data_IF_009288558477
#
_entry.id   IF_009288558477
#
_cell.length_a   1.000
_cell.length_b   1.000
_cell.length_c   1.000
_cell.angle_alpha   90.00
_cell.angle_beta   90.00
_cell.angle_gamma   90.00
#
_symmetry.space_group_name_H-M   'P 1'
#
loop_
_entity.id
_entity.type
_entity.pdbx_description
1 polymer ?
#
# COMPACT_ATOMS: atom_id res chain seq x y z
N UNK A 1 -36.42 -48.50 9.54
CA UNK A 1 -36.52 -47.03 10.10
C UNK A 1 -36.20 -46.01 9.33
N UNK A 2 -37.46 -45.26 8.59
CA UNK A 2 -37.86 -44.58 7.94
C UNK A 2 -38.90 -43.76 8.54
N UNK A 3 -38.73 -42.71 9.17
CA UNK A 3 -39.63 -41.89 10.10
C UNK A 3 -39.70 -40.67 10.99
N UNK A 4 -38.35 -39.97 10.43
CA UNK A 4 -37.51 -38.96 11.79
C UNK A 4 -37.15 -37.96 10.70
N UNK A 5 -36.77 -37.77 9.38
CA UNK A 5 -36.25 -36.47 8.89
C UNK A 5 -37.31 -36.03 7.94
N UNK A 6 -38.43 -36.37 8.01
CA UNK A 6 -39.72 -35.01 6.99
C UNK A 6 -40.13 -34.11 8.11
N UNK A 7 -40.01 -34.12 9.20
CA UNK A 7 -40.59 -33.38 10.24
C UNK A 7 -39.85 -31.86 10.28
N UNK A 8 -38.20 -32.19 10.46
CA UNK A 8 -37.38 -31.15 10.52
C UNK A 8 -37.65 -29.76 9.35
N UNK A 9 -37.72 -30.31 8.19
CA UNK A 9 -37.38 -29.47 7.19
C UNK A 9 -38.81 -28.64 6.91
N UNK A 10 -40.00 -28.74 7.57
CA UNK A 10 -41.16 -28.43 7.34
C UNK A 10 -41.49 -26.85 8.19
N UNK A 11 -40.78 -26.87 9.47
CA UNK A 11 -40.67 -25.67 10.20
C UNK A 11 -40.01 -25.21 10.04
N UNK A 12 -38.36 -24.84 9.04
CA UNK A 12 -37.47 -24.20 8.74
C UNK A 12 -38.33 -23.10 7.97
N UNK A 13 -39.14 -23.71 7.01
CA UNK A 13 -39.50 -22.92 5.51
C UNK A 13 -40.59 -21.90 5.92
N UNK A 14 -41.47 -22.15 7.11
CA UNK A 14 -42.41 -21.56 7.71
C UNK A 14 -42.00 -19.80 8.57
N UNK A 15 -40.63 -20.28 8.96
CA UNK A 15 -40.03 -18.92 9.45
C UNK A 15 -39.73 -17.83 8.56
N UNK A 16 -39.29 -18.31 7.57
CA UNK A 16 -38.75 -17.47 6.44
C UNK A 16 -39.45 -16.27 5.70
N UNK A 17 -40.59 -16.68 5.60
CA UNK A 17 -41.65 -16.18 5.25
C UNK A 17 -42.66 -15.09 6.10
N UNK A 18 -41.73 -14.52 7.71
CA UNK A 18 -42.58 -14.00 7.92
C UNK A 18 -41.42 -12.73 7.97
N UNK A 19 -40.38 -12.86 7.72
CA UNK A 19 -39.48 -11.22 7.90
C UNK A 19 -39.46 -10.70 6.30
N UNK A 20 -39.58 -11.34 5.46
CA UNK A 20 -40.11 -10.53 4.08
C UNK A 20 -41.16 -9.18 3.94
N UNK A 21 -42.46 -9.26 5.18
CA UNK A 21 -43.01 -8.38 4.77
C UNK A 21 -42.96 -7.24 5.64
N UNK A 22 -42.24 -6.54 6.23
CA UNK A 22 -41.92 -5.52 7.34
C UNK A 22 -41.11 -4.35 6.67
N UNK A 23 -39.78 -4.45 5.44
CA UNK A 23 -39.13 -3.86 5.19
C UNK A 23 -39.35 -2.77 4.08
N UNK A 24 -40.81 -2.64 3.28
CA UNK A 24 -41.21 -2.79 2.22
C UNK A 24 -41.87 -1.23 2.45
N UNK A 25 -42.43 -1.36 3.51
CA UNK A 25 -43.69 -0.25 3.73
C UNK A 25 -43.24 0.93 4.18
N UNK A 26 -41.76 1.23 4.77
CA UNK A 26 -41.14 2.29 5.58
C UNK A 26 -40.21 3.45 4.40
N UNK A 27 -39.79 2.48 3.71
CA UNK A 27 -39.06 3.09 1.98
C UNK A 27 -39.83 4.32 1.45
N UNK A 28 -41.17 4.39 1.61
CA UNK A 28 -41.86 4.59 0.50
C UNK A 28 -42.64 6.30 0.68
N UNK A 29 -42.18 6.94 2.43
CA UNK A 29 -42.63 8.20 2.48
C UNK A 29 -41.88 9.38 2.09
N UNK A 30 -40.51 9.29 1.59
CA UNK A 30 -39.65 10.62 1.83
C UNK A 30 -39.26 10.50 0.01
N UNK A 31 -40.08 11.14 -0.59
CA UNK A 31 -39.74 11.53 -1.44
C UNK A 31 -40.16 13.68 -1.11
N UNK A 32 -39.26 13.89 -1.77
CA UNK A 32 -39.60 15.33 -2.00
C UNK A 32 -39.77 16.21 -3.15
N UNK A 33 -40.64 16.32 -3.98
CA UNK A 33 -40.87 16.78 -5.01
C UNK A 33 -39.53 18.30 -5.56
N UNK A 34 -39.57 18.12 -6.71
CA UNK A 34 -39.06 19.47 -7.15
C UNK A 34 -40.04 20.71 -7.27
N UNK A 35 -39.61 21.76 -7.61
CA UNK A 35 -40.02 23.25 -8.34
C UNK A 35 -40.98 24.14 -6.73
N UNK A 36 -39.61 25.32 -7.24
CA UNK A 36 -40.26 26.56 -6.96
C UNK A 36 -39.46 27.32 -7.67
N UNK A 37 -39.84 28.00 -8.85
CA UNK A 37 -39.01 29.60 -9.24
C UNK A 37 -39.82 30.54 -8.46
N UNK A 38 -39.15 31.64 -8.82
CA UNK A 38 -39.26 32.93 -8.44
C UNK A 38 -39.13 34.18 -7.35
N UNK A 39 -39.02 35.54 -7.21
CA UNK A 39 -39.18 36.78 -8.69
C UNK A 39 -38.09 36.98 -8.39
N UNK A 40 -37.59 37.95 -9.68
CA UNK A 40 -36.94 39.10 -9.77
C UNK A 40 -37.09 40.75 -8.99
N UNK A 41 -36.19 41.02 -8.41
CA UNK A 41 -35.91 42.36 -8.21
C UNK A 41 -35.04 43.04 -8.92
N UNK A 42 -34.75 43.99 -10.06
CA UNK A 42 -35.18 45.27 -10.05
C UNK A 42 -33.90 46.20 -10.33
N UNK A 43 -33.20 46.60 -11.51
CA UNK A 43 -32.62 47.44 -11.78
C UNK A 43 -32.81 49.12 -10.94
N UNK A 44 -31.43 49.52 -11.27
CA UNK A 44 -31.01 51.19 -11.17
C UNK A 44 -30.25 51.62 -10.46
N UNK A 45 -29.44 52.85 -10.62
CA UNK A 45 -28.85 53.74 -11.86
C UNK A 45 -27.64 53.42 -11.58
N UNK A 46 -26.73 53.64 -13.38
CA UNK A 46 -25.36 54.19 -13.93
C UNK A 46 -25.31 56.00 -14.02
N UNK A 47 -24.30 56.58 -13.58
CA UNK A 47 -22.93 56.95 -14.18
C UNK A 47 -22.60 57.74 -13.34
N UNK A 48 -21.30 58.35 -14.12
CA UNK A 48 -19.85 57.98 -14.36
C UNK A 48 -18.68 59.20 -13.57
N UNK A 49 -17.56 59.18 -14.45
CA UNK A 49 -16.30 58.38 -14.04
C UNK A 49 -15.57 59.80 -13.53
N UNK A 50 -14.26 58.56 -13.22
CA UNK A 50 -13.10 59.33 -12.59
C UNK A 50 -11.88 58.48 -13.23
N UNK A 51 -10.89 59.06 -13.91
CA UNK A 51 -9.65 58.67 -14.74
C UNK A 51 -8.58 57.99 -13.72
N UNK A 52 -7.56 57.22 -14.18
CA UNK A 52 -6.20 57.10 -14.12
C UNK A 52 -6.17 56.76 -12.40
N UNK A 53 -4.84 55.49 -12.38
CA UNK A 53 -3.55 55.22 -13.37
C UNK A 53 -3.43 53.72 -12.74
N UNK A 54 -2.45 52.86 -13.53
CA UNK A 54 -1.88 51.74 -13.37
C UNK A 54 -1.08 51.94 -11.92
N UNK A 55 -0.86 50.67 -11.38
CA UNK A 55 -0.14 49.83 -10.56
C UNK A 55 -0.15 48.59 -10.92
N UNK A 56 0.67 47.59 -11.47
CA UNK A 56 1.11 46.62 -11.58
C UNK A 56 1.37 45.94 -10.63
N UNK A 57 0.54 45.65 -9.44
CA UNK A 57 1.45 44.82 -8.00
C UNK A 57 0.09 43.69 -8.18
N UNK A 58 -0.40 43.29 -9.27
CA UNK A 58 -1.17 42.23 -9.18
C UNK A 58 -0.48 40.82 -9.36
N UNK A 59 1.08 40.45 -9.55
CA UNK A 59 1.50 39.17 -9.26
C UNK A 59 2.39 39.41 -8.43
N UNK A 60 2.62 37.99 -7.87
CA UNK A 60 3.45 37.32 -6.79
C UNK A 60 2.79 36.92 -5.32
N UNK A 61 1.45 37.76 -5.20
CA UNK A 61 0.76 37.09 -3.49
C UNK A 61 0.14 36.15 -4.15
N UNK A 62 0.72 34.77 -5.33
CA UNK A 62 -0.18 33.73 -5.58
C UNK A 62 0.85 32.67 -4.92
N UNK A 63 1.89 32.68 -3.82
CA UNK A 63 3.38 32.07 -3.82
C UNK A 63 2.51 31.43 -2.26
N UNK A 64 1.76 30.05 -2.23
CA UNK A 64 1.73 29.31 -0.94
C UNK A 64 0.75 29.27 -0.46
N UNK A 65 -0.66 29.09 -0.91
CA UNK A 65 -1.25 28.32 0.35
C UNK A 65 -0.43 27.03 0.30
N UNK A 66 0.30 26.68 0.91
CA UNK A 66 0.80 25.45 1.72
C UNK A 66 -0.40 24.52 1.90
N UNK A 67 -0.28 23.62 0.57
CA UNK A 67 -1.40 22.55 0.46
C UNK A 67 -1.19 21.32 2.30
N UNK A 68 -1.50 21.92 2.41
CA UNK A 68 -1.78 21.30 4.13
C UNK A 68 -2.08 19.80 3.87
N UNK A 69 -2.76 19.37 3.46
CA UNK A 69 -3.45 17.99 2.79
C UNK A 69 -2.48 17.65 1.76
N UNK A 70 -1.59 18.04 0.98
CA UNK A 70 -1.03 17.65 -0.11
C UNK A 70 -0.22 16.41 0.03
N UNK A 71 0.46 15.75 -0.66
CA UNK A 71 1.27 14.40 -1.07
C UNK A 71 2.65 14.80 -0.09
N UNK A 72 3.34 16.12 -0.50
CA UNK A 72 4.34 16.86 0.17
C UNK A 72 3.88 16.81 1.99
N UNK A 73 3.00 17.36 2.01
CA UNK A 73 2.43 17.58 3.82
C UNK A 73 1.95 16.08 4.07
N UNK A 74 1.97 15.18 3.83
CA UNK A 74 1.76 13.90 3.78
C UNK A 74 2.87 13.02 4.40
N UNK A 75 4.35 13.36 3.25
CA UNK A 75 5.55 12.97 3.88
C UNK A 75 6.56 13.89 5.10
N UNK A 76 5.88 14.75 4.77
CA UNK A 76 6.33 15.89 6.13
C UNK A 76 6.04 15.21 7.38
N UNK A 77 4.22 15.02 7.48
CA UNK A 77 4.03 14.01 8.66
C UNK A 77 4.51 13.07 8.85
N UNK A 78 4.99 11.79 7.95
CA UNK A 78 5.09 10.43 7.97
C UNK A 78 6.91 10.50 8.17
N UNK A 79 7.36 11.54 7.62
CA UNK A 79 9.56 11.84 8.18
C UNK A 79 9.38 11.44 10.17
N UNK A 80 10.56 10.60 9.96
CA UNK A 80 11.00 10.22 11.42
C UNK A 80 11.50 11.87 11.97
N UNK A 81 11.20 11.79 13.21
CA UNK A 81 11.95 13.64 13.97
C UNK A 81 13.76 12.96 13.54
N UNK A 82 14.09 14.36 13.47
CA UNK A 82 15.71 14.36 13.11
C UNK A 82 16.40 13.98 12.07
N UNK A 83 15.31 12.96 11.21
CA UNK A 83 16.15 12.43 9.99
C UNK A 83 16.40 13.42 8.65
N UNK A 84 17.48 13.82 8.60
CA UNK A 84 17.86 14.13 7.40
C UNK A 84 17.52 13.71 6.09
N UNK A 85 16.83 13.77 5.09
CA UNK A 85 15.96 12.57 3.92
C UNK A 85 18.22 12.51 3.21
N UNK A 86 18.50 11.70 2.52
CA UNK A 86 19.49 11.19 1.65
C UNK A 86 18.40 10.94 0.38
N UNK A 87 18.99 11.80 -0.85
CA UNK A 87 18.65 10.50 -1.92
C UNK A 87 19.41 9.21 -2.09
N UNK A 88 18.74 8.10 -1.72
CA UNK A 88 19.10 6.71 -2.21
C UNK A 88 18.57 6.27 -3.32
N UNK A 89 19.26 5.80 -4.22
CA UNK A 89 19.03 5.41 -5.32
C UNK A 89 19.44 3.77 -5.05
N UNK A 90 20.15 3.07 -4.44
CA UNK A 90 21.12 1.89 -3.48
C UNK A 90 19.99 2.03 -2.62
N UNK A 91 18.87 1.57 -2.17
CA UNK A 91 18.21 0.41 -1.37
C UNK A 91 19.29 -0.35 -1.10
N UNK A 92 19.95 -0.59 0.51
CA UNK A 92 21.06 -1.47 0.67
C UNK A 92 20.07 -2.77 0.28
N UNK A 93 21.36 -3.73 -0.74
CA UNK A 93 20.58 -4.68 -1.35
C UNK A 93 20.72 -6.07 0.11
N UNK A 94 19.14 -6.11 0.77
CA UNK A 94 19.45 -7.26 1.95
C UNK A 94 19.63 -8.50 1.10
N UNK A 95 20.90 -8.59 0.87
CA UNK A 95 20.43 -10.15 0.16
C UNK A 95 20.42 -11.12 1.56
N UNK A 96 19.90 -12.42 0.97
CA UNK A 96 19.12 -13.27 2.02
C UNK A 96 20.84 -13.78 2.72
N UNK A 97 20.74 -13.78 3.96
CA UNK A 97 22.18 -14.41 4.73
C UNK A 97 22.56 -15.68 4.51
N UNK A 98 23.59 -16.02 4.15
CA UNK A 98 24.17 -17.44 3.02
C UNK A 98 24.13 -18.09 4.85
N UNK A 99 24.18 -20.10 4.06
CA UNK A 99 24.33 -20.51 5.22
C UNK A 99 22.65 -21.35 5.61
N UNK A 100 22.92 -22.60 5.60
CA UNK A 100 21.26 -22.81 6.92
C UNK A 100 20.46 -22.05 7.25
N UNK A 101 18.97 -21.99 6.99
CA UNK A 101 18.38 -21.22 7.41
C UNK A 101 18.03 -21.74 8.90
N UNK A 102 18.41 -22.73 9.63
CA UNK A 102 18.34 -22.96 11.03
C UNK A 102 19.76 -22.40 11.62
N UNK A 103 21.14 -22.24 11.01
CA UNK A 103 22.05 -21.93 11.75
C UNK A 103 22.36 -20.29 11.63
N UNK A 104 21.34 -19.64 10.56
CA UNK A 104 20.98 -18.14 10.65
C UNK A 104 19.74 -17.66 12.19
N UNK A 105 19.04 -18.23 11.83
CA UNK A 105 17.96 -18.29 12.44
C UNK A 105 18.77 -18.10 14.48
N UNK A 106 19.44 -19.12 14.97
CA UNK A 106 20.06 -19.21 15.58
C UNK A 106 21.06 -18.78 16.29
N UNK A 107 21.93 -17.47 15.11
CA UNK A 107 22.68 -16.35 15.47
C UNK A 107 22.14 -15.20 15.65
N UNK A 108 20.98 -15.09 14.51
CA UNK A 108 20.01 -13.92 14.19
C UNK A 108 19.20 -13.57 15.39
N UNK A 109 18.32 -14.36 16.35
CA UNK A 109 17.08 -15.00 17.13
C UNK A 109 17.18 -13.64 18.13
N UNK A 110 18.11 -14.14 18.77
CA UNK A 110 18.69 -13.39 20.22
C UNK A 110 19.32 -12.09 19.57
N UNK A 111 19.69 -11.88 18.98
CA UNK A 111 19.86 -9.94 18.57
C UNK A 111 19.08 -9.84 18.37
N UNK A 112 17.70 -9.97 17.37
CA UNK A 112 16.72 -9.26 17.10
C UNK A 112 16.08 -9.06 18.37
N UNK A 113 15.84 -10.23 18.75
CA UNK A 113 15.18 -10.17 20.33
C UNK A 113 15.94 -9.15 21.28
N UNK A 114 16.94 -8.85 21.66
CA UNK A 114 17.77 -7.92 22.06
C UNK A 114 17.70 -5.87 21.71
N UNK A 115 16.67 -6.08 20.23
CA UNK A 115 16.71 -4.77 19.73
C UNK A 115 17.61 -4.65 18.52
N UNK A 116 18.20 -5.62 17.92
CA UNK A 116 18.73 -5.36 16.55
C UNK A 116 18.17 -5.46 15.61
N UNK A 117 17.73 -4.47 15.12
CA UNK A 117 16.24 -4.30 13.82
C UNK A 117 17.05 -4.69 12.76
N UNK A 118 18.60 -4.68 12.02
CA UNK A 118 18.59 -5.45 11.31
C UNK A 118 18.78 -7.14 11.31
N UNK A 119 19.16 -7.53 12.16
CA UNK A 119 19.13 -8.62 12.55
C UNK A 119 17.71 -9.40 12.20
N UNK A 120 16.70 -8.57 12.99
CA UNK A 120 15.29 -8.80 12.84
C UNK A 120 15.10 -9.02 11.23
N UNK A 121 15.32 -7.63 10.39
CA UNK A 121 15.29 -7.99 9.34
C UNK A 121 15.76 -9.09 8.50
N UNK A 122 17.21 -9.37 8.80
CA UNK A 122 17.60 -10.58 8.01
C UNK A 122 16.91 -11.65 8.69
N UNK A 123 16.36 -12.05 9.74
CA UNK A 123 15.55 -13.17 9.87
C UNK A 123 14.56 -12.95 9.03
N UNK A 124 13.84 -11.99 8.99
CA UNK A 124 12.58 -11.96 8.21
C UNK A 124 13.01 -12.52 6.77
N UNK A 125 13.85 -11.71 6.06
CA UNK A 125 14.18 -12.27 4.84
C UNK A 125 14.96 -13.47 4.10
N UNK A 126 15.06 -14.22 5.31
CA UNK A 126 15.78 -15.68 5.28
C UNK A 126 14.76 -16.76 5.53
N UNK A 127 13.75 -16.24 6.23
CA UNK A 127 12.57 -17.37 6.69
C UNK A 127 11.72 -17.48 5.30
N UNK A 128 11.57 -16.08 4.77
CA UNK A 128 10.56 -15.24 4.00
C UNK A 128 11.25 -16.07 2.19
N UNK A 129 12.74 -16.30 2.54
CA UNK A 129 13.17 -17.37 1.36
C UNK A 129 12.96 -18.20 0.69
N UNK A 130 13.03 -18.87 2.03
CA UNK A 130 12.91 -20.42 2.28
C UNK A 130 11.33 -20.23 1.85
N UNK A 131 10.12 -19.83 2.31
CA UNK A 131 8.65 -19.66 2.09
C UNK A 131 8.37 -19.73 0.98
N UNK A 132 9.32 -18.61 -0.06
CA UNK A 132 9.10 -18.57 -1.35
C UNK A 132 9.19 -19.67 -2.34
N UNK A 133 10.66 -20.19 -1.64
CA UNK A 133 10.90 -21.28 -2.52
C UNK A 133 10.69 -22.60 -2.02
N UNK A 134 9.43 -22.77 -0.94
CA UNK A 134 8.46 -24.23 -0.90
C UNK A 134 7.33 -23.59 -2.36
N UNK A 135 7.21 -22.35 -2.03
CA UNK A 135 5.85 -22.30 -3.28
C UNK A 135 6.12 -21.67 -4.17
N UNK A 136 6.99 -21.41 -4.86
CA UNK A 136 7.87 -21.47 -6.58
C UNK A 136 9.28 -22.26 -6.69
N UNK A 137 9.94 -22.71 -5.99
CA UNK A 137 11.36 -23.45 -6.46
C UNK A 137 10.70 -24.77 -6.97
N UNK A 138 9.30 -25.72 -7.11
CA UNK A 138 9.63 -26.17 -7.73
C UNK A 138 9.45 -26.17 -9.62
N UNK A 139 9.79 -25.28 -9.98
CA UNK A 139 10.01 -25.15 -11.54
C UNK A 139 11.51 -24.83 -12.10
N UNK A 140 11.98 -26.13 -12.04
CA UNK A 140 12.64 -26.63 -13.29
C UNK A 140 13.27 -28.15 -13.25
N UNK A 141 12.27 -28.43 -14.13
CA UNK A 141 12.87 -30.17 -14.87
C UNK A 141 12.72 -31.12 -14.12
N UNK A 142 13.17 -31.19 -12.95
CA UNK A 142 13.50 -32.39 -12.38
C UNK A 142 12.42 -32.32 -11.09
N UNK A 143 11.27 -32.81 -11.33
CA UNK A 143 10.01 -33.06 -10.21
C UNK A 143 10.29 -34.84 -9.80
N UNK A 144 10.90 -35.04 -8.57
CA UNK A 144 11.02 -36.43 -8.24
C UNK A 144 9.97 -37.08 -8.20
N UNK A 145 9.32 -37.90 -8.33
CA UNK A 145 8.18 -38.81 -8.58
C UNK A 145 7.65 -38.72 -6.84
N UNK A 146 6.32 -37.91 -6.91
CA UNK A 146 6.06 -38.46 -5.14
C UNK A 146 6.09 -39.75 -4.45
N UNK A 147 6.78 -39.93 -3.70
CA UNK A 147 6.64 -41.39 -2.67
C UNK A 147 5.44 -41.65 -2.26
N UNK A 148 4.73 -43.09 -2.39
CA UNK A 148 4.00 -43.56 -2.24
C UNK A 148 3.91 -43.69 -0.56
N UNK A 149 2.90 -42.83 0.08
CA UNK A 149 2.98 -42.95 1.51
C UNK A 149 3.33 -41.82 2.71
N UNK A 150 3.78 -40.99 1.89
CA UNK A 150 4.68 -39.27 2.27
C UNK A 150 2.91 -38.58 2.01
N UNK A 151 2.84 -37.93 3.30
CA UNK A 151 1.67 -36.91 3.11
C UNK A 151 1.88 -35.62 2.36
N UNK A 152 1.12 -34.47 1.66
CA UNK A 152 1.67 -33.48 1.24
C UNK A 152 2.69 -32.51 1.76
N UNK A 153 2.74 -32.88 3.13
CA UNK A 153 3.48 -31.62 3.75
C UNK A 153 4.90 -32.38 3.58
N UNK A 154 4.93 -33.53 4.03
CA UNK A 154 6.36 -34.06 3.79
C UNK A 154 6.70 -33.83 2.27
N UNK A 155 6.09 -34.40 1.12
CA UNK A 155 6.36 -33.92 -0.19
C UNK A 155 6.84 -32.37 -0.66
N UNK A 156 6.37 -31.21 0.38
CA UNK A 156 6.63 -29.82 0.03
C UNK A 156 8.06 -30.25 0.81
N UNK A 157 8.07 -30.59 2.08
CA UNK A 157 9.66 -30.29 2.76
C UNK A 157 10.42 -31.19 1.82
N UNK A 158 10.60 -32.31 1.26
CA UNK A 158 11.40 -32.65 0.29
C UNK A 158 11.78 -32.07 -1.06
N UNK A 159 10.94 -30.93 -1.10
CA UNK A 159 11.22 -30.52 -2.35
C UNK A 159 11.86 -28.86 -1.58
N UNK A 160 12.14 -28.59 -0.67
CA UNK A 160 12.54 -27.50 -0.45
C UNK A 160 14.41 -27.22 -0.64
N UNK A 161 14.94 -26.14 -0.45
CA UNK A 161 16.25 -26.28 -0.77
C UNK A 161 16.69 -26.86 0.69
N UNK A 162 18.00 -27.28 0.69
CA UNK A 162 18.37 -28.09 1.74
C UNK A 162 19.01 -26.61 2.50
N UNK A 163 19.26 -26.05 2.60
CA UNK A 163 19.58 -24.72 3.14
C UNK A 163 18.30 -24.40 3.69
N UNK A 164 16.94 -24.66 3.73
CA UNK A 164 15.61 -24.49 4.31
C UNK A 164 15.42 -25.55 5.37
N UNK A 165 16.12 -26.86 5.05
CA UNK A 165 15.80 -27.95 6.31
C UNK A 165 15.81 -27.41 7.38
N UNK A 166 14.66 -27.68 8.19
CA UNK A 166 14.56 -27.57 9.99
C UNK A 166 14.07 -26.47 10.71
N UNK A 167 13.68 -26.02 9.59
CA UNK A 167 12.86 -24.50 10.22
C UNK A 167 11.48 -25.44 10.57
N UNK A 168 11.39 -24.93 11.70
CA UNK A 168 9.85 -25.26 12.42
C UNK A 168 8.25 -24.11 12.00
N UNK A 169 7.12 -24.84 12.15
CA UNK A 169 5.99 -24.30 11.41
C UNK A 169 6.26 -22.72 12.00
N UNK A 170 6.60 -22.93 13.55
CA UNK A 170 6.35 -21.89 14.17
C UNK A 170 7.35 -20.78 13.58
N UNK A 171 8.24 -21.08 13.41
CA UNK A 171 9.12 -20.05 12.51
C UNK A 171 9.04 -18.93 11.30
N UNK A 172 8.28 -19.86 10.22
CA UNK A 172 7.42 -19.03 9.36
C UNK A 172 6.26 -18.41 10.03
N UNK A 173 5.59 -18.93 10.81
CA UNK A 173 4.01 -18.24 11.33
C UNK A 173 4.36 -17.08 11.91
N UNK A 174 5.59 -16.73 12.55
CA UNK A 174 5.99 -15.79 13.86
C UNK A 174 6.79 -14.98 12.71
N UNK A 175 7.26 -15.17 11.20
CA UNK A 175 8.29 -14.43 10.97
C UNK A 175 8.10 -12.81 10.52
N UNK A 176 6.87 -13.07 10.68
CA UNK A 176 6.18 -10.98 10.31
C UNK A 176 6.47 -10.43 11.52
N UNK A 177 6.67 -11.00 12.63
CA UNK A 177 7.13 -10.15 13.55
C UNK A 177 8.31 -9.11 13.56
N UNK A 178 9.07 -9.95 12.80
CA UNK A 178 10.74 -9.10 12.54
C UNK A 178 10.80 -8.54 11.11
N UNK A 179 9.31 -8.39 10.60
CA UNK A 179 9.27 -7.67 9.73
C UNK A 179 8.91 -6.25 10.36
N UNK A 180 8.02 -6.55 10.80
CA UNK A 180 7.33 -5.03 11.58
C UNK A 180 8.50 -4.73 12.41
N UNK A 181 9.30 -5.12 13.36
CA UNK A 181 9.90 -4.50 14.31
C UNK A 181 11.21 -3.80 13.40
N UNK A 182 11.65 -4.43 12.11
CA UNK A 182 12.62 -3.77 11.40
C UNK A 182 12.23 -2.58 10.67
N UNK A 183 10.71 -2.48 9.91
CA UNK A 183 10.14 -1.55 9.87
C UNK A 183 9.47 -0.19 10.39
N UNK A 184 9.35 -0.99 11.72
CA UNK A 184 9.30 0.44 12.47
C UNK A 184 9.55 0.97 12.99
N UNK A 185 11.06 0.43 13.37
CA UNK A 185 12.79 0.82 13.74
C UNK A 185 13.18 2.19 12.69
N UNK A 186 12.51 1.82 11.36
CA UNK A 186 13.39 2.73 10.04
C UNK A 186 13.67 2.49 8.93
N UNK A 187 14.02 1.23 9.16
CA UNK A 187 14.47 0.23 7.93
C UNK A 187 13.54 0.35 6.85
N UNK A 188 14.19 1.35 6.09
CA UNK A 188 13.40 1.52 4.47
C UNK A 188 13.01 0.24 3.24
N UNK A 189 14.47 -0.70 3.38
CA UNK A 189 13.69 -1.66 2.98
C UNK A 189 12.54 -3.01 3.44
N UNK A 190 12.84 -2.96 5.13
CA UNK A 190 11.40 -3.45 6.01
C UNK A 190 10.38 -3.24 5.44
N UNK A 191 10.28 -1.48 5.59
CA UNK A 191 9.25 -0.49 5.37
C UNK A 191 8.18 -1.08 4.15
N UNK A 192 9.32 -0.95 2.84
CA UNK A 192 8.96 -1.55 1.52
C UNK A 192 8.58 -2.97 1.30
N UNK A 193 9.07 -3.83 2.02
CA UNK A 193 9.02 -5.17 1.92
C UNK A 193 7.56 -5.66 2.97
N UNK A 194 6.94 -5.08 3.72
CA UNK A 194 5.98 -5.26 4.60
C UNK A 194 4.95 -4.88 3.43
N UNK A 195 4.78 -3.59 2.56
CA UNK A 195 3.92 -3.34 1.16
C UNK A 195 3.77 -4.29 0.44
N UNK A 196 4.81 -5.30 -0.24
CA UNK A 196 5.34 -5.82 -0.89
C UNK A 196 4.44 -7.53 -0.28
N UNK A 197 4.58 -7.73 0.82
CA UNK A 197 4.65 -9.19 1.42
C UNK A 197 3.08 -9.28 1.80
N UNK A 198 1.83 -8.69 1.25
CA UNK A 198 0.62 -8.77 2.08
C UNK A 198 0.34 -9.68 2.52
N UNK A 199 0.32 -11.22 2.01
CA UNK A 199 0.36 -12.85 2.11
C UNK A 199 0.60 -13.06 3.31
N UNK A 200 1.77 -12.18 3.50
CA UNK A 200 2.77 -12.72 4.72
C UNK A 200 1.77 -11.94 5.85
N UNK A 201 2.10 -11.00 6.01
CA UNK A 201 1.05 -10.08 6.92
C UNK A 201 -0.26 -10.78 7.21
N UNK A 202 -1.28 -10.50 6.15
CA UNK A 202 -2.73 -10.82 6.24
C UNK A 202 -3.26 -11.98 6.25
N UNK A 203 -2.46 -13.36 5.48
CA UNK A 203 -2.62 -14.51 4.97
C UNK A 203 -2.81 -14.81 4.13
N UNK A 204 -3.41 -15.95 3.46
CA UNK A 204 -4.06 -16.00 1.97
C UNK A 204 -5.71 -15.43 2.05
N UNK A 205 -6.21 -15.42 0.40
CA UNK A 205 -7.18 -14.93 -0.08
C UNK A 205 -8.74 -15.14 0.89
N UNK A 206 -8.50 -16.33 1.06
CA UNK A 206 -9.31 -16.93 2.18
C UNK A 206 -9.90 -16.11 3.56
N UNK A 207 -8.48 -16.06 4.39
CA UNK A 207 -8.35 -15.34 5.71
C UNK A 207 -8.71 -13.66 5.53
N UNK A 208 -7.83 -12.99 4.46
CA UNK A 208 -8.22 -11.53 4.08
C UNK A 208 -9.48 -11.53 3.73
N UNK A 209 -10.64 -12.59 3.00
CA UNK A 209 -12.40 -12.45 2.79
C UNK A 209 -13.00 -12.54 4.20
N UNK A 210 -12.39 -13.15 5.00
CA UNK A 210 -13.19 -13.54 6.54
C UNK A 210 -12.54 -12.50 7.78
N UNK A 211 -11.67 -11.53 7.34
CA UNK A 211 -11.17 -10.49 8.35
C UNK A 211 -10.87 -8.98 7.26
N UNK A 212 -11.72 -8.64 6.72
CA UNK A 212 -11.77 -7.13 6.24
C UNK A 212 -11.07 -5.99 6.94
N UNK A 213 -11.08 -6.27 8.35
CA UNK A 213 -10.68 -5.41 9.15
C UNK A 213 -9.12 -5.14 9.11
N UNK A 214 -8.75 -6.41 8.88
CA UNK A 214 -6.96 -6.88 9.21
C UNK A 214 -6.21 -6.34 7.72
N UNK A 215 -7.52 -6.25 6.92
CA UNK A 215 -6.97 -5.82 5.28
C UNK A 215 -6.74 -4.26 5.23
N UNK A 216 -7.59 -3.63 5.78
CA UNK A 216 -7.53 -1.98 5.93
C UNK A 216 -6.68 -1.63 6.91
N UNK A 217 -6.25 -2.35 8.00
CA UNK A 217 -5.06 -2.20 9.01
C UNK A 217 -4.02 -2.43 8.37
N UNK A 218 -4.07 -3.18 7.13
CA UNK A 218 -2.92 -3.65 6.64
C UNK A 218 -2.46 -2.48 5.49
N UNK A 219 -3.29 -1.90 4.62
CA UNK A 219 -3.38 -1.42 3.49
C UNK A 219 -2.91 0.43 4.35
N UNK A 220 -3.24 0.95 5.40
CA UNK A 220 -3.31 2.03 6.35
C UNK A 220 -1.72 2.30 6.83
N UNK A 221 -1.12 0.71 7.07
CA UNK A 221 0.41 0.59 7.83
C UNK A 221 1.38 0.53 6.68
N UNK A 222 0.71 -0.07 5.50
CA UNK A 222 1.98 -0.36 4.33
C UNK A 222 2.17 1.40 3.69
N UNK A 223 0.59 2.15 3.63
CA UNK A 223 0.84 2.96 3.35
C UNK A 223 1.64 4.10 4.07
N UNK A 224 1.51 4.65 5.25
CA UNK A 224 2.30 4.61 6.15
C UNK A 224 3.93 4.73 5.90
N UNK A 225 4.09 3.34 6.10
CA UNK A 225 5.75 2.60 6.08
C UNK A 225 6.20 3.16 4.23
N UNK A 226 5.52 3.20 2.94
CA UNK A 226 5.85 3.82 2.38
C UNK A 226 6.06 5.05 2.46
N UNK A 227 5.32 6.03 2.73
CA UNK A 227 5.53 7.35 2.97
C UNK A 227 6.63 7.75 4.10
N UNK A 228 7.29 7.06 4.76
CA UNK A 228 8.08 7.18 5.46
C UNK A 228 9.70 6.77 4.73
N UNK A 229 9.66 5.69 3.67
CA UNK A 229 10.19 5.38 3.20
C UNK A 229 10.99 6.69 2.14
N UNK A 230 9.90 6.54 1.67
CA UNK A 230 9.82 7.66 0.57
C UNK A 230 10.32 9.14 1.15
N UNK A 231 9.98 9.61 2.42
CA UNK A 231 10.12 11.13 3.33
C UNK A 231 11.67 10.60 3.40
N UNK A 232 12.64 9.45 3.80
CA UNK A 232 13.58 9.20 3.81
C UNK A 232 14.42 9.22 2.81
N UNK A 233 13.98 9.81 1.40
CA UNK A 233 14.72 10.08 0.40
C UNK A 233 15.01 8.27 -0.23
N UNK A 234 14.32 7.50 0.38
CA UNK A 234 14.01 6.07 -0.50
C UNK A 234 13.08 6.43 -2.22
N UNK A 235 14.20 6.21 -3.29
CA UNK A 235 13.55 6.46 -4.72
C UNK A 235 12.48 5.09 -4.96
N UNK A 236 12.92 4.14 -4.12
CA UNK A 236 11.73 2.64 -4.42
C UNK A 236 10.55 2.87 -3.65
N UNK A 237 10.63 3.98 -2.03
CA UNK A 237 9.74 4.33 -1.43
C UNK A 237 8.42 5.26 -2.48
N UNK A 238 9.29 6.18 -3.45
CA UNK A 238 8.57 6.82 -4.17
C UNK A 238 8.16 6.36 -5.33
N UNK A 239 8.50 5.44 -6.03
CA UNK A 239 7.63 4.31 -6.61
C UNK A 239 7.02 3.90 -6.36
N UNK A 240 6.94 3.00 -5.36
CA UNK A 240 5.69 1.99 -4.67
C UNK A 240 4.61 2.93 -3.93
N UNK A 241 4.61 4.09 -3.58
CA UNK A 241 3.85 4.91 -4.00
C UNK A 241 3.23 5.37 -4.76
N UNK A 242 3.99 5.37 -5.79
CA UNK A 242 3.15 5.70 -7.39
C UNK A 242 2.77 4.81 -7.87
N UNK A 243 2.88 3.75 -7.40
CA UNK A 243 2.83 2.36 -8.19
C UNK A 243 1.09 1.74 -7.49
N UNK A 244 0.89 2.25 -5.99
CA UNK A 244 -0.49 2.32 -4.91
C UNK A 244 -1.33 2.98 -5.81
N UNK A 245 -1.39 4.65 -6.08
CA UNK A 245 -2.14 5.00 -6.22
C UNK A 245 -2.43 4.56 -8.19
N UNK A 246 -1.57 4.12 -8.66
CA UNK A 246 -1.83 3.65 -10.24
C UNK A 246 -2.83 2.56 -10.18
N UNK A 247 -2.36 1.82 -9.42
CA UNK A 247 -3.19 0.60 -9.23
C UNK A 247 -4.38 0.35 -8.95
N UNK A 248 -4.41 0.89 -7.44
CA UNK A 248 -5.29 0.92 -6.53
C UNK A 248 -5.58 -0.11 -5.64
N UNK A 249 -4.63 -0.71 -5.54
CA UNK A 249 -4.88 -2.26 -4.44
C UNK A 249 -5.03 -1.72 -3.23
N UNK A 250 -3.78 -1.10 -2.77
CA UNK A 250 -3.42 -0.93 -1.12
C UNK A 250 -4.16 0.22 -0.73
N UNK A 251 -4.50 1.54 -1.74
CA UNK A 251 -5.27 2.78 -2.05
C UNK A 251 -5.94 3.24 -2.99
N UNK A 252 -7.06 3.50 -2.85
CA UNK A 252 -7.90 3.90 -3.85
C UNK A 252 -7.45 4.73 -5.18
N UNK A 253 -7.09 4.22 -6.46
CA UNK A 253 -6.91 4.88 -7.44
C UNK A 253 -6.73 6.11 -7.86
N UNK A 254 -5.61 6.92 -8.21
CA UNK A 254 -5.39 7.91 -8.40
C UNK A 254 -4.77 8.41 -9.01
N UNK A 255 -4.58 8.65 -10.29
CA UNK A 255 -3.57 9.13 -11.39
C UNK A 255 -2.88 10.37 -11.30
N UNK A 256 -3.22 10.99 -10.89
CA UNK A 256 -3.22 12.59 -10.20
C UNK A 256 -1.87 12.32 -9.36
N UNK A 257 -2.05 11.53 -7.95
CA UNK A 257 -0.89 11.14 -7.16
C UNK A 257 -0.21 10.26 -7.94
N UNK A 258 -0.28 9.31 -8.29
CA UNK A 258 0.74 8.58 -9.29
C UNK A 258 1.29 9.20 -9.96
N UNK A 259 1.21 9.95 -10.78
CA UNK A 259 1.64 10.61 -11.61
C UNK A 259 3.05 11.74 -10.84
N UNK A 260 2.18 12.68 -9.54
CA UNK A 260 3.14 13.52 -8.98
C UNK A 260 4.26 12.38 -8.40
N UNK A 261 4.16 11.43 -7.50
CA UNK A 261 5.47 10.91 -6.99
C UNK A 261 6.20 9.83 -7.82
N UNK A 262 5.50 9.44 -9.41
CA UNK A 262 6.62 9.22 -10.09
C UNK A 262 7.38 10.35 -10.82
N UNK A 263 6.80 11.26 -11.10
CA UNK A 263 7.51 12.75 -11.61
C UNK A 263 8.49 13.25 -10.48
N UNK A 264 7.90 13.23 -8.99
CA UNK A 264 9.22 13.29 -8.29
C UNK A 264 10.18 12.28 -7.94
N UNK A 265 10.32 10.96 -8.20
CA UNK A 265 10.82 10.05 -8.35
C UNK A 265 11.91 9.95 -10.12
N UNK A 266 11.54 10.67 -10.53
CA UNK A 266 12.09 10.83 -12.45
C UNK A 266 13.00 12.07 -12.14
N UNK A 267 12.68 12.94 -11.07
CA UNK A 267 13.41 14.21 -10.84
C UNK A 267 15.11 13.43 -10.20
N UNK A 268 14.70 12.66 -9.02
CA UNK A 268 15.55 12.34 -8.28
C UNK A 268 16.65 11.41 -8.78
N UNK A 269 16.06 10.34 -10.06
CA UNK A 269 16.90 9.48 -10.62
C UNK A 269 16.32 9.43 -11.50
N UNK A 270 16.71 10.14 -12.59
CA UNK A 270 16.15 10.19 -14.38
C UNK A 270 16.81 9.12 -14.99
N UNK A 271 15.82 8.39 -15.87
CA UNK A 271 16.41 6.71 -16.79
C UNK A 271 15.22 6.93 -17.87
N UNK A 272 15.76 6.58 -19.34
CA UNK A 272 15.04 6.79 -20.55
C UNK A 272 13.86 6.03 -20.08
N UNK A 273 13.80 4.69 -19.59
CA UNK A 273 13.04 3.94 -18.99
C UNK A 273 11.94 4.69 -17.94
N UNK A 274 12.52 5.60 -17.38
CA UNK A 274 11.84 6.80 -16.58
C UNK A 274 10.87 7.49 -16.98
N UNK A 275 11.33 8.26 -18.18
CA UNK A 275 10.86 9.21 -19.09
C UNK A 275 9.44 8.10 -19.97
N UNK A 276 9.95 7.11 -20.53
CA UNK A 276 8.30 6.36 -21.36
C UNK A 276 7.49 6.45 -20.02
N UNK A 277 7.77 6.01 -19.19
CA UNK A 277 6.58 5.49 -17.97
C UNK A 277 5.97 6.54 -17.20
N UNK A 278 6.71 7.64 -16.91
CA UNK A 278 6.72 8.90 -16.82
C UNK A 278 5.17 9.80 -17.85
N UNK A 279 5.32 9.32 -19.47
CA UNK A 279 5.00 9.69 -20.41
C UNK A 279 3.43 9.05 -20.80
N UNK A 280 3.48 7.54 -20.36
CA UNK A 280 2.42 6.92 -20.09
C UNK A 280 1.07 6.58 -19.11
N UNK A 281 1.95 7.56 -17.69
CA UNK A 281 1.24 8.50 -16.51
C UNK A 281 0.45 9.98 -16.88
N UNK A 282 1.72 10.54 -17.71
CA UNK A 282 0.67 11.89 -18.27
C UNK A 282 -0.37 11.74 -19.49
N UNK A 283 -0.42 10.54 -20.18
CA UNK A 283 -1.28 10.37 -21.01
C UNK A 283 -2.86 9.91 -20.18
N UNK A 284 -3.07 9.56 -19.17
CA UNK A 284 -3.93 9.59 -18.61
C UNK A 284 -4.60 10.58 -17.45
N UNK A 285 -4.20 12.32 -17.99
CA UNK A 285 -4.39 13.43 -17.49
C UNK A 285 -4.48 14.56 -18.69
N UNK A 286 -5.72 15.00 -18.47
CA UNK A 286 -5.83 16.40 -18.90
C UNK A 286 -4.81 17.25 -18.89
N UNK A 287 -4.45 18.71 -19.24
CA UNK A 287 -4.09 19.48 -19.08
C UNK A 287 -4.38 20.28 -17.86
N UNK A 288 -4.94 20.52 -17.64
CA UNK A 288 -5.27 21.33 -15.59
C UNK A 288 -4.57 19.94 -14.49
N UNK A 289 -4.97 18.62 -14.95
CA UNK A 289 -4.45 17.61 -14.09
C UNK A 289 -2.96 17.36 -14.14
N UNK A 290 -2.33 17.40 -15.31
CA UNK A 290 -1.21 17.56 -14.99
C UNK A 290 -0.48 18.41 -15.29
N UNK A 291 -0.53 19.49 -15.25
CA UNK A 291 -0.16 20.71 -14.04
C UNK A 291 -0.56 20.44 -12.69
N UNK A 292 -1.13 20.19 -12.36
CA UNK A 292 -1.66 19.53 -10.64
C UNK A 292 -0.69 18.85 -10.30
N UNK A 293 -0.31 17.91 -10.70
CA UNK A 293 0.42 16.26 -10.64
C UNK A 293 1.65 17.04 -10.76
N UNK A 294 1.85 17.76 -11.61
CA UNK A 294 3.57 17.96 -11.77
C UNK A 294 3.68 19.15 -10.74
N UNK A 295 3.02 20.06 -10.29
CA UNK A 295 3.29 21.31 -9.38
C UNK A 295 2.90 19.87 -7.34
N UNK A 296 2.47 19.02 -7.82
CA UNK A 296 2.51 18.41 -5.85
C UNK A 296 4.13 17.37 -6.54
N UNK A 297 4.43 16.91 -7.75
CA UNK A 297 5.47 16.38 -7.94
C UNK A 297 6.67 16.89 -7.63
N UNK A 298 7.31 17.97 -7.87
CA UNK A 298 7.77 19.23 -7.38
C UNK A 298 8.22 19.46 -5.87
N UNK A 299 6.91 19.69 -5.19
CA UNK A 299 6.65 19.63 -3.49
C UNK A 299 6.74 18.63 -3.08
N UNK A 300 6.96 17.16 -3.48
CA UNK A 300 7.11 15.79 -3.48
C UNK A 300 8.80 15.60 -3.08
N UNK A 301 9.07 16.19 -4.53
CA UNK A 301 10.64 16.17 -4.51
C UNK A 301 11.84 17.52 -3.81
N UNK A 302 10.89 18.29 -3.43
CA UNK A 302 11.54 19.30 -2.62
C UNK A 302 11.72 18.68 -1.28
N UNK A 303 10.45 17.67 -0.32
CA UNK A 303 10.64 17.35 0.57
C UNK A 303 11.89 16.39 0.59
N UNK A 304 11.36 15.28 -0.21
CA UNK A 304 12.01 13.81 -0.12
C UNK A 304 13.47 14.07 -0.59
N UNK A 305 14.10 14.94 -1.68
CA UNK A 305 14.82 14.47 -2.21
C UNK A 305 16.17 15.20 -2.53
N UNK A 306 15.25 16.41 -2.40
CA UNK A 306 16.04 17.87 -2.55
C UNK A 306 17.46 17.77 -1.56
N UNK A 307 18.95 18.30 -2.70
CA UNK A 307 19.81 18.22 -1.35
C UNK A 307 20.05 18.98 -0.49
#
# INVERSE_FOLDING_TARGET
MQSKRGSRIAIVMALLLAVGLGAGWWWSRRAPEPDAAGPMASAGPAEPPATATATATATVAAAHERDVDGPAAELLRARAPNTVPRVSTFTRSYDPPPGRAVDVVAALQPRAEAGDNEAAFYLFVKVEGCRYALYHGASSGARPAPVRGDDVETQLIARTPTQCHGLTPDQYRNNVRWLEQAADSGIAMAQLSYARNAEAVIGNSSQMLSDPEKVIAYRRKAMHYMQRAAAGGSIEGLMSLSDAYHYGVITRRDPIRAYAYYYAKDLAAPSTYGQKRLQAYADLLNSTQLAAATQQGRGIYDVCCKP
#
